data_IF_990195274791
#
_entry.id   IF_990195274791
#
_cell.length_a   1.000
_cell.length_b   1.000
_cell.length_c   1.000
_cell.angle_alpha   90.00
_cell.angle_beta   90.00
_cell.angle_gamma   90.00
#
_symmetry.space_group_name_H-M   'P 1'
#
loop_
_entity.id
_entity.type
_entity.pdbx_description
1 polymer ?
#
# COMPACT_ATOMS: atom_id res chain seq x y z
N UNK A 1 -6.93 14.25 -5.41
CA UNK A 1 -5.60 13.28 -5.04
C UNK A 1 -4.29 13.60 -6.06
N UNK A 2 -3.10 14.01 -5.37
CA UNK A 2 -2.40 14.20 -6.54
C UNK A 2 -1.27 13.27 -7.36
N UNK A 3 -1.35 11.87 -6.55
CA UNK A 3 -0.29 11.16 -7.11
C UNK A 3 -0.91 9.80 -6.38
N UNK A 4 -0.19 8.56 -7.06
CA UNK A 4 -0.05 6.97 -6.34
C UNK A 4 0.62 6.84 -5.02
N UNK A 5 0.32 6.58 -4.03
CA UNK A 5 1.56 6.28 -2.62
C UNK A 5 2.57 5.40 -3.44
N UNK A 6 2.65 4.90 -4.51
CA UNK A 6 3.92 3.68 -4.58
C UNK A 6 4.73 4.58 -5.60
N UNK A 7 4.71 5.68 -5.97
CA UNK A 7 5.23 6.75 -6.73
C UNK A 7 6.74 6.87 -5.90
N UNK A 8 7.47 6.19 -5.65
CA UNK A 8 8.90 6.77 -5.15
C UNK A 8 9.64 8.05 -5.83
N UNK A 9 9.06 8.68 -6.44
CA UNK A 9 9.35 10.40 -7.00
C UNK A 9 8.51 10.63 -7.84
N UNK A 10 8.25 12.10 -8.02
CA UNK A 10 7.51 13.19 -8.55
C UNK A 10 8.65 13.97 -9.48
N UNK A 11 8.30 14.05 -10.44
CA UNK A 11 8.87 14.86 -11.30
C UNK A 11 8.16 15.57 -12.45
N UNK A 12 7.53 15.91 -12.08
CA UNK A 12 6.21 17.28 -12.77
C UNK A 12 6.88 17.64 -13.99
N UNK A 13 6.00 17.42 -14.86
CA UNK A 13 6.13 18.28 -15.98
C UNK A 13 5.00 18.86 -16.58
N UNK A 14 5.60 19.96 -17.28
CA UNK A 14 4.69 21.01 -17.27
C UNK A 14 3.86 20.99 -18.50
N UNK A 15 3.80 19.72 -19.87
CA UNK A 15 3.37 19.41 -20.49
C UNK A 15 1.83 18.61 -20.34
N UNK A 16 1.06 19.61 -19.56
CA UNK A 16 -0.23 18.92 -19.46
C UNK A 16 -1.34 20.32 -19.51
N UNK A 17 -2.48 19.93 -19.59
CA UNK A 17 -3.67 21.26 -19.77
C UNK A 17 -4.21 21.69 -18.85
N UNK A 18 -3.65 21.53 -17.60
CA UNK A 18 -4.49 21.56 -16.28
C UNK A 18 -5.30 20.39 -16.47
N UNK A 19 -6.48 20.82 -15.20
CA UNK A 19 -7.70 20.37 -15.14
C UNK A 19 -8.38 19.59 -15.90
N UNK A 20 -8.68 18.08 -15.72
CA UNK A 20 -9.10 17.41 -16.43
C UNK A 20 -10.69 18.00 -16.43
N UNK A 21 -11.82 18.14 -17.96
CA UNK A 21 -13.23 18.24 -18.03
C UNK A 21 -14.39 16.97 -17.83
N UNK A 22 -13.59 15.63 -17.79
CA UNK A 22 -14.08 15.03 -17.98
C UNK A 22 -13.90 13.84 -16.57
N UNK A 23 -15.01 13.16 -16.19
CA UNK A 23 -14.38 11.91 -14.78
C UNK A 23 -13.31 11.02 -16.13
N UNK A 24 -12.58 10.57 -14.81
CA UNK A 24 -11.71 9.17 -15.13
C UNK A 24 -12.51 7.93 -15.35
N UNK A 25 -12.54 7.03 -16.49
CA UNK A 25 -12.82 6.06 -16.56
C UNK A 25 -12.37 5.09 -17.53
N UNK A 26 -10.97 5.61 -17.90
CA UNK A 26 -10.13 4.94 -18.35
C UNK A 26 -8.93 4.95 -18.08
N UNK A 27 -8.05 3.80 -18.12
CA UNK A 27 -6.50 3.90 -18.17
C UNK A 27 -5.89 3.17 -19.41
N UNK A 28 -5.02 4.24 -19.86
CA UNK A 28 -4.31 3.55 -21.25
C UNK A 28 -2.61 3.28 -20.73
N UNK A 29 -2.33 2.57 -20.64
CA UNK A 29 -0.85 1.88 -20.71
C UNK A 29 -0.47 1.96 -21.86
N UNK A 30 1.46 2.85 -22.03
CA UNK A 30 1.78 3.13 -23.06
C UNK A 30 3.38 2.31 -22.72
N UNK A 31 3.94 2.31 -24.00
CA UNK A 31 5.31 2.03 -24.07
C UNK A 31 6.59 2.84 -24.13
N UNK A 32 7.52 3.26 -23.56
CA UNK A 32 8.60 3.66 -23.63
C UNK A 32 10.05 2.57 -23.99
N UNK A 33 10.07 2.92 -25.22
CA UNK A 33 10.99 2.51 -25.38
C UNK A 33 12.46 2.30 -25.14
N UNK A 34 12.73 1.69 -24.30
CA UNK A 34 14.70 1.39 -23.95
C UNK A 34 14.08 1.17 -22.34
N UNK A 35 14.87 0.76 -21.46
CA UNK A 35 14.56 0.33 -20.02
C UNK A 35 15.20 1.24 -19.43
N UNK A 36 14.07 2.55 -19.52
CA UNK A 36 14.38 3.89 -18.80
C UNK A 36 14.40 3.78 -17.10
N UNK A 37 15.01 4.52 -16.64
CA UNK A 37 14.98 4.93 -15.28
C UNK A 37 13.97 6.30 -14.97
N UNK A 38 13.26 6.46 -13.83
CA UNK A 38 12.63 7.49 -13.50
C UNK A 38 12.92 8.43 -13.86
N UNK A 39 14.44 9.20 -13.58
CA UNK A 39 14.94 10.26 -14.04
C UNK A 39 14.99 10.35 -15.44
N UNK A 40 14.97 9.45 -16.24
CA UNK A 40 15.04 9.31 -17.65
C UNK A 40 13.76 9.59 -18.36
N UNK A 41 12.83 9.14 -17.91
CA UNK A 41 11.66 9.71 -18.50
C UNK A 41 10.78 10.87 -17.54
N UNK A 42 11.25 11.19 -16.69
CA UNK A 42 11.05 12.54 -16.12
C UNK A 42 11.59 13.70 -16.83
N UNK A 43 13.38 13.49 -17.09
CA UNK A 43 13.95 14.12 -17.94
C UNK A 43 13.04 14.43 -19.37
N UNK A 44 12.78 13.69 -20.13
CA UNK A 44 11.59 13.45 -21.31
C UNK A 44 10.86 14.42 -21.26
N UNK A 45 9.55 14.16 -20.23
CA UNK A 45 8.77 14.75 -20.38
C UNK A 45 8.83 16.12 -19.99
N UNK A 46 9.82 16.39 -18.61
CA UNK A 46 10.31 18.30 -18.41
C UNK A 46 10.59 19.34 -19.14
N UNK A 47 11.00 18.54 -20.41
CA UNK A 47 10.97 19.34 -21.57
C UNK A 47 9.89 19.57 -22.29
N UNK A 48 9.43 21.12 -21.82
CA UNK A 48 8.27 21.73 -22.65
C UNK A 48 8.19 21.83 -24.36
N UNK A 49 9.76 21.36 -25.02
CA UNK A 49 9.59 21.13 -26.18
C UNK A 49 9.04 19.90 -26.78
N UNK A 50 8.76 18.91 -25.84
CA UNK A 50 8.57 17.00 -26.16
C UNK A 50 7.01 17.62 -26.51
N UNK A 51 6.25 18.80 -25.55
CA UNK A 51 4.89 18.59 -25.93
C UNK A 51 4.28 16.77 -25.54
N UNK A 52 4.60 15.99 -24.74
CA UNK A 52 4.16 14.85 -24.58
C UNK A 52 4.02 14.97 -23.25
N UNK A 53 3.68 13.84 -22.48
CA UNK A 53 3.57 13.40 -20.88
C UNK A 53 2.79 12.45 -20.83
N UNK A 54 2.91 11.11 -19.62
CA UNK A 54 1.96 11.00 -19.27
C UNK A 54 1.55 11.16 -17.58
N UNK A 55 0.62 10.52 -17.02
CA UNK A 55 0.14 10.47 -15.41
C UNK A 55 1.29 9.60 -14.51
N UNK A 56 1.72 8.57 -14.99
CA UNK A 56 2.82 8.09 -14.75
C UNK A 56 3.87 7.32 -15.45
N UNK A 57 4.77 7.01 -15.08
CA UNK A 57 5.87 5.67 -14.90
C UNK A 57 6.29 4.66 -14.37
N UNK A 58 6.36 3.72 -14.99
CA UNK A 58 6.82 2.55 -14.38
C UNK A 58 7.94 2.02 -15.35
N UNK A 59 9.35 2.36 -14.38
CA UNK A 59 10.50 2.33 -14.69
C UNK A 59 11.10 0.72 -13.98
N UNK A 60 12.68 1.02 -14.55
CA UNK A 60 13.08 0.28 -14.13
C UNK A 60 13.63 0.08 -12.66
N UNK A 61 13.64 1.24 -11.95
CA UNK A 61 13.74 1.87 -10.35
C UNK A 61 12.43 2.29 -9.79
N UNK A 62 11.22 1.73 -10.16
CA UNK A 62 10.29 2.06 -9.88
C UNK A 62 9.09 2.99 -10.45
N UNK A 63 8.39 3.10 -9.63
CA UNK A 63 7.21 4.00 -10.19
C UNK A 63 7.54 5.74 -10.28
N UNK A 64 7.06 6.71 -11.24
CA UNK A 64 7.27 8.11 -11.29
C UNK A 64 6.22 8.51 -11.18
N UNK A 65 5.99 9.37 -10.47
CA UNK A 65 4.62 10.15 -11.08
C UNK A 65 4.95 11.56 -11.90
N UNK A 66 4.53 12.31 -13.08
CA UNK A 66 5.13 13.37 -13.98
C UNK A 66 3.51 14.46 -13.83
N UNK A 67 2.12 14.02 -14.32
CA UNK A 67 1.65 14.58 -14.56
C UNK A 67 0.17 14.19 -13.58
N UNK A 68 0.19 15.22 -12.27
CA UNK A 68 -1.48 15.30 -11.23
C UNK A 68 -2.20 14.37 -12.14
N UNK A 69 -3.26 13.33 -11.30
CA UNK A 69 -3.94 12.64 -11.98
C UNK A 69 -5.56 13.75 -12.15
N UNK A 70 -5.42 14.80 -11.47
CA UNK A 70 -6.86 15.35 -11.72
C UNK A 70 -6.29 16.28 -12.85
N UNK A 71 -5.12 16.49 -13.43
CA UNK A 71 -4.92 17.03 -14.62
C UNK A 71 -4.80 16.20 -15.85
N UNK A 72 -5.07 16.86 -17.35
CA UNK A 72 -4.93 15.97 -18.11
C UNK A 72 -3.66 15.77 -18.79
N UNK A 73 -3.03 14.74 -18.92
CA UNK A 73 -1.36 14.55 -19.86
C UNK A 73 -1.42 14.75 -21.29
N UNK A 74 -0.67 14.58 -21.67
CA UNK A 74 -0.52 14.62 -23.24
C UNK A 74 0.19 13.25 -23.97
N UNK A 75 -0.94 11.95 -24.02
CA UNK A 75 -0.06 10.66 -23.90
C UNK A 75 -0.63 9.93 -25.07
N UNK A 76 -1.57 10.19 -25.42
CA UNK A 76 -2.26 9.33 -26.50
C UNK A 76 -3.04 9.85 -27.59
N UNK A 77 -2.51 11.47 -28.06
CA UNK A 77 -2.65 12.14 -29.13
C UNK A 77 -4.36 12.14 -30.06
N UNK A 78 -4.83 11.92 -28.42
CA UNK A 78 -6.18 12.17 -28.67
C UNK A 78 -6.85 13.14 -27.03
N UNK A 79 -6.58 14.06 -27.40
CA UNK A 79 -7.60 14.72 -26.45
C UNK A 79 -9.04 14.04 -25.80
N UNK A 80 -9.69 13.65 -26.50
CA UNK A 80 -10.79 12.96 -25.91
C UNK A 80 -10.18 11.75 -24.86
N UNK A 81 -9.42 10.96 -25.57
CA UNK A 81 -8.64 9.96 -24.47
C UNK A 81 -8.35 10.21 -23.14
N UNK A 82 -7.26 11.48 -23.27
CA UNK A 82 -6.84 11.58 -22.28
C UNK A 82 -7.18 12.82 -21.69
N UNK A 83 -8.49 13.53 -21.46
CA UNK A 83 -9.27 14.27 -20.52
C UNK A 83 -9.70 12.91 -19.77
N UNK A 84 -9.98 11.54 -20.03
CA UNK A 84 -10.78 11.28 -19.24
C UNK A 84 -9.80 9.47 -18.79
N UNK A 85 -8.89 9.26 -19.27
CA UNK A 85 -7.90 8.26 -18.86
C UNK A 85 -6.53 8.53 -18.07
N UNK A 86 -6.14 7.76 -17.07
CA UNK A 86 -4.40 7.97 -16.65
C UNK A 86 -3.85 7.10 -17.93
N UNK A 87 -3.14 7.69 -17.93
CA UNK A 87 -1.95 7.23 -18.84
C UNK A 87 -0.82 7.30 -18.15
N UNK A 88 -0.33 5.90 -18.51
CA UNK A 88 0.83 5.45 -18.00
C UNK A 88 2.06 4.86 -19.13
N UNK A 89 3.46 5.52 -18.73
CA UNK A 89 4.19 4.78 -19.85
C UNK A 89 5.13 3.80 -18.93
N UNK A 90 5.33 2.48 -19.51
CA UNK A 90 5.87 1.27 -18.91
C UNK A 90 7.21 1.38 -19.99
N UNK A 91 8.17 1.05 -18.98
CA UNK A 91 9.60 0.71 -19.73
C UNK A 91 9.60 -0.45 -20.20
N UNK A 92 10.11 -0.70 -21.33
CA UNK A 92 10.16 -2.06 -22.33
C UNK A 92 11.50 -2.32 -22.79
N UNK A 93 11.48 -3.40 -23.04
CA UNK A 93 12.81 -3.76 -24.24
C UNK A 93 12.88 -2.69 -25.39
N UNK A 94 13.98 -2.07 -26.14
CA UNK A 94 14.41 -1.23 -27.38
C UNK A 94 13.84 -1.82 -28.98
N UNK A 95 13.72 -3.29 -28.78
CA UNK A 95 13.34 -3.34 -29.81
C UNK A 95 12.33 -4.60 -29.99
N UNK A 96 11.80 -5.12 -31.22
CA UNK A 96 10.16 -5.76 -31.36
C UNK A 96 10.40 -6.94 -30.82
N UNK A 97 9.76 -7.49 -29.93
CA UNK A 97 8.17 -7.29 -29.63
C UNK A 97 8.10 -5.83 -28.80
N UNK A 98 8.78 -4.95 -28.26
CA UNK A 98 9.17 -4.63 -26.97
C UNK A 98 8.91 -4.97 -25.86
N UNK A 99 9.69 -6.40 -25.61
CA UNK A 99 8.89 -6.98 -24.27
C UNK A 99 9.27 -5.81 -22.62
N UNK A 100 7.85 -6.02 -22.17
CA UNK A 100 7.87 -5.71 -20.75
C UNK A 100 8.48 -6.43 -19.87
N UNK A 101 9.67 -6.44 -18.74
CA UNK A 101 9.64 -7.31 -18.01
C UNK A 101 8.62 -7.45 -17.15
N UNK A 102 9.20 -8.80 -16.65
CA UNK A 102 8.18 -9.41 -15.42
C UNK A 102 7.88 -8.45 -14.29
N UNK A 103 9.04 -7.90 -13.76
CA UNK A 103 9.12 -6.74 -12.71
C UNK A 103 7.55 -5.46 -13.23
N UNK A 104 8.42 -4.92 -14.08
CA UNK A 104 7.78 -3.81 -14.63
C UNK A 104 6.01 -4.02 -14.81
N UNK A 105 6.09 -5.29 -15.28
CA UNK A 105 4.37 -5.82 -15.75
C UNK A 105 3.64 -5.55 -13.74
N UNK A 106 4.40 -5.98 -12.86
CA UNK A 106 3.63 -6.54 -11.74
C UNK A 106 3.44 -4.93 -11.10
N UNK A 107 4.43 -4.03 -11.08
CA UNK A 107 4.15 -2.65 -10.30
C UNK A 107 3.41 -1.91 -11.59
N UNK A 108 3.16 -2.55 -12.42
CA UNK A 108 1.67 -1.52 -13.48
C UNK A 108 0.37 -2.35 -12.87
N UNK A 109 0.57 -3.39 -12.39
CA UNK A 109 -0.58 -4.15 -11.69
C UNK A 109 -0.95 -3.49 -10.55
N UNK A 110 0.22 -3.29 -9.97
CA UNK A 110 0.01 -3.07 -8.34
C UNK A 110 -0.66 -1.35 -8.59
N UNK A 111 0.09 -0.77 -9.51
CA UNK A 111 -0.36 0.80 -9.48
C UNK A 111 -2.02 0.56 -10.36
N UNK A 112 -2.17 0.15 -11.02
CA UNK A 112 -3.84 0.07 -11.75
C UNK A 112 -4.54 -0.45 -10.25
N UNK A 113 -4.35 -1.12 -9.25
CA UNK A 113 -5.07 -1.87 -8.47
C UNK A 113 -5.31 -0.37 -7.66
N UNK A 114 -4.01 -0.09 -7.64
CA UNK A 114 -3.95 1.61 -6.26
C UNK A 114 -5.01 2.61 -6.93
N UNK A 115 -4.73 2.81 -8.30
CA UNK A 115 -5.77 3.87 -9.15
C UNK A 115 -6.81 3.31 -9.02
N UNK A 116 -7.59 1.86 -9.08
CA UNK A 116 -8.85 1.68 -9.23
C UNK A 116 -9.31 1.66 -7.94
N UNK A 117 -8.75 1.27 -6.56
CA UNK A 117 -9.02 1.99 -5.26
C UNK A 117 -9.22 2.94 -4.59
N UNK A 118 -8.24 4.01 -5.40
CA UNK A 118 -8.63 5.57 -5.45
C UNK A 118 -9.29 6.23 -5.67
N UNK A 119 -10.57 5.83 -6.90
CA UNK A 119 -11.24 6.27 -7.55
C UNK A 119 -12.73 5.23 -7.58
N UNK A 120 -12.88 4.79 -6.87
CA UNK A 120 -13.68 3.68 -6.73
C UNK A 120 -13.76 2.71 -7.67
N UNK A 121 -12.95 2.38 -8.34
CA UNK A 121 -13.63 1.12 -9.17
C UNK A 121 -13.15 -0.30 -9.12
N UNK A 122 -14.34 -0.81 -8.98
CA UNK A 122 -14.17 -2.38 -8.36
C UNK A 122 -13.57 -3.65 -9.53
N UNK A 123 -14.04 -2.95 -10.56
CA UNK A 123 -13.48 -3.55 -11.86
C UNK A 123 -12.75 -3.22 -13.10
N UNK A 124 -11.96 -3.71 -13.62
CA UNK A 124 -11.15 -3.61 -14.93
C UNK A 124 -11.68 -4.61 -16.14
N UNK A 125 -11.94 -3.82 -16.97
CA UNK A 125 -12.55 -4.72 -18.51
C UNK A 125 -11.30 -4.29 -19.21
N UNK A 126 -11.10 -4.94 -20.24
CA UNK A 126 -10.27 -5.07 -21.95
C UNK A 126 -11.05 -4.61 -22.99
N UNK A 127 -10.65 -3.56 -23.72
CA UNK A 127 -10.73 -3.41 -24.68
C UNK A 127 -10.57 -3.47 -26.24
N UNK A 128 -11.42 -4.34 -27.03
CA UNK A 128 -11.06 -5.10 -28.37
C UNK A 128 -10.39 -3.88 -29.77
N UNK A 129 -11.56 -3.08 -29.73
CA UNK A 129 -11.00 -1.93 -30.54
C UNK A 129 -11.72 -0.52 -30.32
N UNK A 130 -11.60 0.67 -30.47
CA UNK A 130 -11.69 2.06 -30.46
C UNK A 130 -13.54 1.82 -30.31
N UNK A 131 -13.99 0.99 -31.19
CA UNK A 131 -15.95 1.07 -31.53
C UNK A 131 -16.11 0.42 -29.93
N UNK A 132 -15.64 -0.42 -29.88
CA UNK A 132 -15.77 -1.36 -28.86
C UNK A 132 -15.43 -0.42 -26.83
N UNK A 133 -14.41 0.13 -27.00
CA UNK A 133 -14.64 1.07 -26.19
C UNK A 133 -15.19 2.24 -25.91
N UNK A 134 -16.02 2.75 -27.34
CA UNK A 134 -17.20 3.49 -27.18
C UNK A 134 -18.29 2.95 -26.93
N UNK A 135 -18.12 1.90 -27.26
CA UNK A 135 -20.02 0.98 -27.05
C UNK A 135 -19.73 0.62 -25.14
N UNK A 136 -18.44 0.61 -24.65
CA UNK A 136 -18.48 -0.37 -23.23
C UNK A 136 -18.60 0.88 -22.29
N UNK A 137 -18.10 2.52 -22.87
CA UNK A 137 -18.12 3.38 -21.97
C UNK A 137 -19.66 3.51 -21.72
N UNK A 138 -20.39 3.67 -22.41
CA UNK A 138 -22.11 3.86 -22.62
C UNK A 138 -23.00 2.62 -21.87
N UNK A 139 -22.54 1.44 -21.80
CA UNK A 139 -23.10 0.77 -20.91
C UNK A 139 -22.57 0.28 -19.91
N UNK A 140 -20.83 0.43 -19.47
CA UNK A 140 -20.33 0.20 -18.32
C UNK A 140 -21.24 0.96 -16.95
N UNK A 141 -21.17 -0.16 -15.65
CA UNK A 141 -21.34 0.59 -14.59
C UNK A 141 -20.30 1.34 -14.19
N UNK A 142 -20.43 2.46 -13.10
CA UNK A 142 -19.47 3.49 -12.69
C UNK A 142 -18.45 2.76 -11.87
N UNK A 143 -18.47 2.12 -11.25
CA UNK A 143 -17.30 1.50 -11.02
C UNK A 143 -16.64 0.37 -11.51
N UNK A 144 -16.66 0.53 -12.90
CA UNK A 144 -15.91 -0.21 -13.95
C UNK A 144 -14.67 1.10 -14.62
N UNK A 145 -13.37 0.39 -14.94
CA UNK A 145 -12.30 1.37 -15.40
C UNK A 145 -12.20 0.52 -16.52
N UNK A 146 -12.36 1.13 -17.79
CA UNK A 146 -12.01 0.50 -18.98
C UNK A 146 -10.02 0.68 -19.36
N UNK A 147 -9.71 -0.38 -20.10
CA UNK A 147 -8.32 -0.14 -20.78
C UNK A 147 -8.14 0.15 -22.22
N UNK A 148 -8.03 1.22 -22.71
CA UNK A 148 -7.46 1.47 -23.77
C UNK A 148 -6.28 1.14 -24.37
N UNK A 149 -5.97 1.70 -25.99
CA UNK A 149 -4.73 1.77 -26.42
C UNK A 149 -4.03 3.15 -27.04
N UNK A 150 -3.30 3.44 -27.49
CA UNK A 150 -2.97 4.14 -28.24
C UNK A 150 -3.26 4.19 -29.47
N UNK A 151 -2.65 3.23 -30.16
CA UNK A 151 -2.94 2.54 -31.36
C UNK A 151 -4.52 2.31 -31.72
N UNK A 152 -5.24 2.84 -30.89
CA UNK A 152 -7.04 3.52 -31.00
C UNK A 152 -7.12 4.69 -31.91
N UNK A 153 -6.19 5.49 -31.14
CA UNK A 153 -6.22 7.30 -31.61
C UNK A 153 -5.18 7.46 -32.39
N UNK A 154 -4.09 6.45 -32.69
CA UNK A 154 -2.98 6.89 -34.17
C UNK A 154 -2.24 6.05 -34.10
N UNK A 155 -1.80 6.36 -35.51
CA UNK A 155 -0.59 5.22 -36.30
C UNK A 155 0.29 5.24 -35.41
N UNK A 156 0.26 4.13 -34.51
CA UNK A 156 1.42 3.91 -33.85
C UNK A 156 1.47 2.19 -33.35
N UNK A 157 2.73 1.73 -33.13
CA UNK A 157 3.12 0.21 -32.68
C UNK A 157 2.78 0.22 -30.92
N UNK A 158 2.75 1.89 -30.72
CA UNK A 158 2.03 1.91 -28.94
C UNK A 158 0.92 1.22 -28.10
N UNK A 159 0.58 0.11 -27.72
CA UNK A 159 1.70 -0.18 -26.39
C UNK A 159 2.56 -1.22 -26.78
N UNK A 160 2.85 -1.61 -27.91
CA UNK A 160 3.86 -2.54 -28.88
C UNK A 160 3.22 -4.36 -28.54
N UNK A 161 3.36 -4.90 -29.02
CA UNK A 161 2.71 -6.55 -29.39
C UNK A 161 2.74 -7.17 -27.93
N UNK A 162 3.70 -7.17 -26.93
CA UNK A 162 3.79 -7.25 -25.96
C UNK A 162 2.76 -7.54 -24.69
N UNK A 163 2.93 -5.89 -24.29
CA UNK A 163 1.60 -5.72 -23.44
C UNK A 163 0.41 -5.24 -24.08
N UNK A 164 0.19 -4.99 -25.22
CA UNK A 164 -1.33 -5.33 -25.88
C UNK A 164 -1.69 -7.02 -25.79
N UNK A 165 -0.83 -7.89 -25.78
CA UNK A 165 -1.23 -9.70 -25.75
C UNK A 165 -1.23 -9.39 -24.15
N UNK A 166 -1.11 -8.99 -23.27
CA UNK A 166 -1.16 -8.68 -21.41
C UNK A 166 -2.19 -8.38 -20.98
N UNK A 167 -3.26 -7.45 -21.92
CA UNK A 167 -3.99 -6.71 -21.24
C UNK A 167 -5.45 -7.60 -20.76
N UNK A 168 -5.51 -8.51 -21.51
CA UNK A 168 -6.32 -9.67 -20.33
C UNK A 168 -5.98 -10.25 -19.19
N UNK A 169 -4.76 -10.44 -19.15
CA UNK A 169 -4.03 -10.91 -18.09
C UNK A 169 -3.59 -9.58 -16.65
N UNK A 170 -3.79 -8.56 -17.28
CA UNK A 170 -3.88 -7.23 -16.45
C UNK A 170 -4.87 -7.38 -16.12
N UNK A 171 -5.93 -7.06 -16.53
CA UNK A 171 -7.24 -6.82 -15.81
C UNK A 171 -7.59 -8.06 -15.16
N UNK A 172 -7.14 -8.91 -15.66
CA UNK A 172 -7.46 -10.44 -14.28
C UNK A 172 -6.77 -10.71 -13.27
N UNK A 173 -5.36 -10.01 -12.95
CA UNK A 173 -4.85 -10.06 -12.00
C UNK A 173 -5.27 -8.71 -11.31
N UNK A 174 -5.30 -7.61 -11.87
CA UNK A 174 -5.81 -6.15 -11.31
C UNK A 174 -7.71 -7.09 -10.35
N UNK A 175 -8.17 -7.39 -11.23
CA UNK A 175 -9.80 -7.92 -10.75
C UNK A 175 -9.52 -9.04 -9.37
N UNK A 176 -8.36 -9.52 -9.48
CA UNK A 176 -8.13 -10.65 -8.20
C UNK A 176 -8.12 -9.96 -6.97
N UNK A 177 -7.11 -8.93 -7.39
CA UNK A 177 -6.37 -8.23 -6.40
C UNK A 177 -7.44 -7.45 -5.53
N UNK A 178 -8.79 -6.75 -6.56
CA UNK A 178 -9.70 -6.10 -5.68
C UNK A 178 -10.43 -6.66 -5.04
N UNK A 179 -10.70 -7.97 -5.57
CA UNK A 179 -11.90 -8.85 -4.58
C UNK A 179 -11.56 -9.17 -3.38
N UNK A 180 -9.47 -9.66 -3.13
CA UNK A 180 -9.45 -9.98 -1.81
C UNK A 180 -9.46 -8.94 -1.19
N UNK A 181 -9.13 -7.37 -1.68
CA UNK A 181 -9.32 -6.34 -0.61
C UNK A 181 -10.87 -6.31 -0.23
N UNK A 182 -12.06 -6.58 -0.99
CA UNK A 182 -13.33 -6.40 -0.37
C UNK A 182 -13.53 -7.80 0.76
N UNK A 183 -13.41 -9.06 0.22
CA UNK A 183 -13.50 -10.15 0.93
C UNK A 183 -12.73 -9.50 2.39
N UNK A 184 -11.57 -9.26 2.53
CA UNK A 184 -10.78 -8.73 3.50
C UNK A 184 -11.75 -8.01 4.52
N UNK A 185 -12.05 -6.94 3.79
CA UNK A 185 -12.41 -5.67 4.67
C UNK A 185 -14.12 -6.53 4.89
N UNK A 186 -14.66 -7.17 4.31
CA UNK A 186 -16.06 -7.76 4.60
C UNK A 186 -15.78 -8.42 6.03
N UNK A 187 -14.57 -9.41 5.87
CA UNK A 187 -14.22 -10.25 7.21
C UNK A 187 -13.78 -9.32 8.42
N UNK A 188 -13.44 -8.42 8.18
CA UNK A 188 -12.92 -7.63 9.08
C UNK A 188 -14.13 -7.03 9.71
N UNK A 189 -14.95 -6.70 9.14
CA UNK A 189 -15.97 -5.42 9.97
C UNK A 189 -16.85 -6.91 10.49
N UNK A 190 -16.86 -7.89 10.27
CA UNK A 190 -17.64 -9.05 11.32
C UNK A 190 -16.99 -9.69 12.44
N UNK A 191 -15.41 -9.39 12.62
CA UNK A 191 -14.64 -9.36 13.98
C UNK A 191 -14.78 -8.47 14.93
N UNK A 192 -15.08 -9.15 15.95
CA UNK A 192 -15.01 -8.17 17.29
C UNK A 192 -13.55 -8.54 17.94
N UNK A 193 -13.14 -7.88 17.93
CA UNK A 193 -11.83 -8.13 18.90
C UNK A 193 -11.90 -7.63 20.39
N UNK A 194 -11.99 -8.25 21.22
CA UNK A 194 -11.85 -8.04 22.85
C UNK A 194 -10.54 -8.11 23.50
N UNK A 195 -10.29 -6.90 24.19
CA UNK A 195 -9.13 -7.05 25.00
C UNK A 195 -9.17 -7.23 26.09
N UNK A 196 -8.97 -8.35 26.72
CA UNK A 196 -8.84 -9.11 28.34
C UNK A 196 -8.13 -8.16 29.31
N UNK A 197 -8.23 -7.75 29.66
CA UNK A 197 -7.33 -7.16 30.68
C UNK A 197 -7.26 -7.74 32.07
N UNK A 198 -8.32 -8.71 33.03
CA UNK A 198 -8.16 -9.88 33.53
C UNK A 198 -9.20 -10.85 33.87
N UNK A 199 -9.09 -11.67 34.67
CA UNK A 199 -10.05 -12.11 35.29
C UNK A 199 -9.48 -12.78 36.52
N UNK A 200 -11.33 -12.43 37.18
CA UNK A 200 -11.19 -12.46 38.39
C UNK A 200 -12.06 -13.64 39.57
N UNK A 201 -11.38 -14.01 40.45
CA UNK A 201 -12.79 -14.76 40.80
C UNK A 201 -13.40 -14.25 42.14
N UNK A 202 -12.66 -13.09 42.41
CA UNK A 202 -13.61 -12.05 43.39
C UNK A 202 -14.03 -11.01 42.68
N UNK A 203 -15.28 -10.78 42.81
CA UNK A 203 -15.60 -9.43 42.20
C UNK A 203 -15.18 -8.08 42.59
N UNK A 204 -14.85 -7.50 43.60
CA UNK A 204 -14.12 -6.53 44.00
C UNK A 204 -12.88 -6.23 43.59
N UNK A 205 -12.37 -7.39 43.00
CA UNK A 205 -10.59 -6.92 42.56
C UNK A 205 -11.31 -6.63 40.81
N UNK A 206 -12.06 -6.94 40.06
CA UNK A 206 -12.59 -6.95 38.91
C UNK A 206 -13.24 -5.33 39.07
N UNK A 207 -14.15 -4.74 40.19
CA UNK A 207 -14.63 -3.66 40.28
C UNK A 207 -13.06 -2.57 40.06
N UNK A 208 -12.47 -2.91 41.03
CA UNK A 208 -11.09 -2.12 41.18
C UNK A 208 -10.82 -2.06 39.98
N UNK A 209 -10.53 -3.12 38.74
CA UNK A 209 -9.51 -2.96 37.82
C UNK A 209 -10.43 -1.86 36.95
N UNK A 210 -11.98 -2.57 37.02
CA UNK A 210 -12.98 -1.63 36.52
C UNK A 210 -12.81 -0.20 36.08
N UNK A 211 -12.40 0.56 37.97
CA UNK A 211 -12.25 1.33 37.86
C UNK A 211 -11.24 2.51 37.90
N UNK A 212 -9.85 1.89 37.88
CA UNK A 212 -8.98 1.85 37.16
C UNK A 212 -8.55 2.40 36.01
N UNK A 213 -9.13 1.81 34.96
CA UNK A 213 -9.46 1.74 33.46
C UNK A 213 -10.03 2.99 33.26
N UNK A 214 -11.38 3.37 33.81
CA UNK A 214 -12.54 4.51 33.93
C UNK A 214 -11.63 5.44 34.29
N UNK A 215 -10.30 5.61 35.05
CA UNK A 215 -9.79 6.62 35.55
C UNK A 215 -8.59 7.29 34.60
N UNK A 216 -7.68 5.94 33.59
CA UNK A 216 -7.05 5.97 33.14
C UNK A 216 -7.84 6.28 31.63
N UNK A 217 -9.21 6.72 31.32
CA UNK A 217 -9.85 7.49 29.84
C UNK A 217 -10.52 6.30 29.27
N UNK A 218 -10.53 4.67 29.80
CA UNK A 218 -10.88 3.86 28.64
C UNK A 218 -12.32 3.38 29.26
N UNK A 219 -13.39 3.46 28.45
CA UNK A 219 -14.11 2.45 28.59
C UNK A 219 -14.23 1.32 29.09
N UNK A 220 -14.62 0.57 30.46
CA UNK A 220 -14.77 -0.49 30.87
C UNK A 220 -16.13 -1.18 31.28
N UNK A 221 -16.46 -2.30 31.26
CA UNK A 221 -17.20 -3.03 31.69
C UNK A 221 -16.93 -4.58 32.67
N UNK A 222 -17.47 -5.07 32.90
CA UNK A 222 -17.52 -6.22 33.57
C UNK A 222 -18.54 -7.39 33.08
N UNK A 223 -17.93 -8.23 32.22
CA UNK A 223 -18.55 -9.40 32.02
C UNK A 223 -18.61 -10.51 33.48
N UNK A 224 -19.70 -11.34 34.00
CA UNK A 224 -20.30 -12.31 34.51
C UNK A 224 -19.59 -13.63 33.70
N UNK A 225 -19.56 -14.34 34.26
CA UNK A 225 -19.16 -15.98 33.48
C UNK A 225 -19.02 -17.17 34.74
N UNK A 226 -20.07 -17.68 34.96
CA UNK A 226 -20.21 -18.64 35.09
C UNK A 226 -19.18 -19.96 34.90
N UNK A 227 -18.23 -20.53 36.02
CA UNK A 227 -17.63 -21.29 35.83
C UNK A 227 -17.91 -22.87 35.55
N UNK A 228 -19.16 -23.22 34.93
CA UNK A 228 -19.30 -24.45 34.28
C UNK A 228 -18.05 -25.50 35.01
N UNK A 229 -18.36 -26.29 36.19
CA UNK A 229 -17.70 -28.03 36.44
C UNK A 229 -18.62 -28.81 35.00
N UNK A 230 -17.19 -28.58 33.89
CA UNK A 230 -17.61 -29.68 32.97
C UNK A 230 -16.28 -30.15 33.44
N UNK A 231 -15.66 -31.67 32.74
CA UNK A 231 -14.71 -32.10 33.69
C UNK A 231 -13.54 -32.05 33.08
N UNK A 232 -12.52 -31.46 33.05
CA UNK A 232 -11.11 -31.14 32.68
C UNK A 232 -10.93 -32.02 31.70
N UNK A 233 -11.45 -32.00 30.62
CA UNK A 233 -10.25 -32.55 29.15
C UNK A 233 -9.28 -32.06 29.87
N UNK A 234 -8.42 -33.01 30.26
CA UNK A 234 -6.47 -32.54 29.93
C UNK A 234 -5.95 -32.27 28.98
N UNK A 235 -6.00 -30.93 28.52
CA UNK A 235 -5.57 -30.40 28.00
C UNK A 235 -4.30 -29.95 28.63
N UNK A 236 -3.05 -30.56 27.86
CA UNK A 236 -1.43 -30.38 28.48
C UNK A 236 -1.47 -28.52 28.90
N UNK A 237 -1.77 -28.28 30.13
CA UNK A 237 -1.24 -27.19 30.30
C UNK A 237 0.30 -26.84 30.12
N UNK A 238 0.62 -26.39 28.90
CA UNK A 238 1.88 -25.52 27.98
C UNK A 238 2.45 -25.11 29.41
N UNK A 239 3.27 -25.34 30.32
CA UNK A 239 3.53 -24.68 31.57
C UNK A 239 3.58 -23.26 30.87
N UNK A 240 3.36 -22.46 31.63
CA UNK A 240 3.51 -20.68 31.31
C UNK A 240 4.95 -20.70 30.98
N UNK A 241 5.01 -20.26 29.64
CA UNK A 241 6.20 -19.66 28.88
C UNK A 241 6.70 -18.83 29.85
N UNK A 242 7.42 -19.22 30.82
CA UNK A 242 8.61 -18.38 31.72
C UNK A 242 9.73 -17.68 30.48
N UNK A 243 9.30 -16.42 29.96
CA UNK A 243 9.91 -15.51 29.65
C UNK A 243 11.17 -15.36 30.11
N UNK A 244 12.47 -16.26 30.10
CA UNK A 244 13.46 -16.03 30.46
C UNK A 244 13.83 -14.77 30.52
N UNK A 245 13.22 -14.30 31.71
CA UNK A 245 13.70 -12.31 32.04
C UNK A 245 15.12 -12.32 32.10
N UNK A 246 15.86 -11.72 31.04
CA UNK A 246 17.66 -11.94 30.92
C UNK A 246 17.95 -10.92 32.45
N UNK A 247 18.65 -11.49 32.75
CA UNK A 247 19.48 -10.86 33.93
C UNK A 247 19.57 -9.82 34.12
N UNK A 248 19.84 -8.65 34.92
CA UNK A 248 20.72 -7.48 35.28
C UNK A 248 21.52 -7.04 34.49
N UNK A 249 22.40 -8.14 34.36
CA UNK A 249 23.77 -8.05 34.07
C UNK A 249 23.84 -7.79 32.17
N UNK A 250 22.97 -9.05 32.23
CA UNK A 250 23.05 -9.33 30.17
C UNK A 250 22.09 -7.94 30.11
N UNK A 251 20.86 -7.12 30.95
CA UNK A 251 20.83 -6.01 30.43
C UNK A 251 21.47 -4.80 30.46
N UNK A 252 22.36 -4.45 31.60
CA UNK A 252 23.66 -3.50 32.12
C UNK A 252 24.13 -3.65 30.28
N UNK A 253 24.73 -4.81 29.75
CA UNK A 253 25.08 -5.04 28.77
C UNK A 253 24.90 -4.68 27.49
N UNK A 254 23.29 -4.84 27.31
CA UNK A 254 22.57 -4.67 26.29
C UNK A 254 22.57 -2.86 26.18
N UNK A 255 21.91 -2.16 27.60
CA UNK A 255 21.99 -0.93 27.84
C UNK A 255 23.82 0.03 27.31
N UNK A 256 24.96 -0.83 27.41
CA UNK A 256 25.97 -0.36 27.26
C UNK A 256 26.60 -0.34 25.32
N UNK A 257 25.73 -1.52 24.94
CA UNK A 257 25.67 -1.86 23.52
C UNK A 257 24.45 -0.75 22.70
N UNK A 258 24.63 0.24 23.75
CA UNK A 258 23.03 1.16 23.19
C UNK A 258 21.29 0.93 22.70
N UNK A 259 21.26 -0.40 23.39
CA UNK A 259 20.12 -1.09 22.20
C UNK A 259 18.56 -0.31 23.18
N UNK A 260 18.91 -0.04 24.31
CA UNK A 260 17.87 0.47 25.41
C UNK A 260 17.75 1.94 25.15
N UNK A 261 18.25 3.14 24.15
CA UNK A 261 18.52 4.38 24.15
C UNK A 261 19.59 5.25 25.37
N UNK A 262 18.95 6.48 25.74
CA UNK A 262 19.70 7.10 26.48
C UNK A 262 18.72 8.35 27.12
N UNK A 263 19.79 8.23 28.09
CA UNK A 263 18.52 9.28 29.74
C UNK A 263 17.27 8.74 29.84
N UNK A 264 16.80 9.70 29.80
CA UNK A 264 14.71 9.43 30.00
C UNK A 264 14.13 8.30 29.21
N UNK A 265 14.68 8.60 28.23
CA UNK A 265 13.74 6.91 27.35
C UNK A 265 14.35 6.13 27.34
N UNK A 266 15.83 5.98 27.75
CA UNK A 266 16.21 4.46 28.67
C UNK A 266 15.27 4.23 29.98
N UNK A 267 15.24 4.83 30.75
CA UNK A 267 14.70 4.94 32.02
C UNK A 267 13.09 4.12 31.96
N UNK A 268 12.62 4.87 30.86
CA UNK A 268 10.80 4.37 30.57
C UNK A 268 11.05 3.18 29.96
N UNK A 269 11.65 2.67 29.45
CA UNK A 269 12.03 1.23 28.02
C UNK A 269 11.93 0.06 29.40
N UNK A 270 12.85 0.19 30.16
CA UNK A 270 13.83 -0.43 30.94
C UNK A 270 12.47 -0.77 32.62
N UNK A 271 11.60 0.03 32.22
CA UNK A 271 10.62 -0.07 33.47
C UNK A 271 9.24 -0.62 32.76
N UNK A 272 8.86 -0.43 31.45
CA UNK A 272 8.21 -0.30 30.88
C UNK A 272 8.41 -2.42 30.36
N UNK A 273 9.61 -2.46 30.46
CA UNK A 273 10.11 -3.78 30.09
C UNK A 273 10.25 -4.95 31.92
N UNK A 274 10.03 -4.24 33.19
CA UNK A 274 9.76 -4.61 33.96
C UNK A 274 11.20 -4.82 34.74
N UNK A 275 12.31 -3.76 34.24
CA UNK A 275 13.55 -3.90 34.80
C UNK A 275 13.51 -2.52 36.09
N UNK A 276 14.41 -2.65 37.04
CA UNK A 276 14.40 -1.49 37.91
C UNK A 276 15.53 -0.79 36.98
N UNK A 277 15.31 0.45 36.88
CA UNK A 277 16.02 0.73 35.93
C UNK A 277 17.52 1.52 36.95
N UNK A 278 16.87 1.89 38.06
CA UNK A 278 18.22 2.32 39.28
C UNK A 278 19.37 0.80 39.78
N UNK A 279 18.74 -0.33 39.54
CA UNK A 279 19.87 -1.44 39.60
C UNK A 279 20.22 -1.72 38.50
N UNK A 280 19.84 -0.97 37.15
CA UNK A 280 20.50 -1.90 35.74
C UNK A 280 21.40 -0.76 35.64
N UNK A 281 21.63 0.65 36.11
CA UNK A 281 22.13 1.70 36.09
C UNK A 281 23.74 1.65 36.94
N UNK A 282 23.02 1.08 38.01
CA UNK A 282 24.52 1.07 39.39
C UNK A 282 25.16 -0.05 38.87
N UNK A 283 24.76 -1.55 37.76
CA UNK A 283 26.02 -2.37 37.14
C UNK A 283 26.48 -1.87 36.31
N UNK A 284 25.60 -1.08 35.14
CA UNK A 284 26.47 -0.43 33.98
C UNK A 284 27.55 0.14 34.31
N UNK A 285 27.15 1.57 35.98
CA UNK A 285 28.47 2.12 36.07
C UNK A 285 29.73 1.58 36.41
N UNK A 286 29.02 0.48 36.80
CA UNK A 286 30.17 -0.62 38.02
C UNK A 286 31.06 -1.39 36.75
N UNK A 287 30.31 -1.29 35.57
CA UNK A 287 31.10 -2.47 34.06
C UNK A 287 32.33 -0.97 33.73
N UNK A 288 31.04 -0.19 33.85
CA UNK A 288 32.43 1.07 32.92
C UNK A 288 33.49 1.59 33.91
N UNK A 289 33.49 1.33 34.93
CA UNK A 289 34.36 1.78 36.39
C UNK A 289 35.83 0.70 36.35
N UNK A 290 35.44 0.09 35.20
CA UNK A 290 36.93 -1.16 35.03
C UNK A 290 37.63 -1.03 33.94
#
# INVERSE_FOLDING_TARGET
MAYSKLCKRVIESPNNSGKRTSNINIITPHIIVGLATMQTLGDIFKNPNRQASSNYGVCVDGIVGIVDESNRSWCSSSEWNDQQAITIEVACENFYPYKVPQEYFEDLVDLCVDICRRHGFKRMETTSSKDDLMNKLTTKSNDTVLLSRHNYFANTECPGKDLSSRFEELAKLVNEQLKESDENESEEVNKMYRVQVGAYTVKQNAINMKQKLIDAGFDAYIKEEEISSSPVVNVPVSKPVVHNKKSNEEIATEVIRGSWGNGAVRKQRLEAAGYNYSVIQSIVDKMLSK
#
